data_IF_053302737867
#
_entry.id   IF_053302737867
#
_cell.length_a   1.000
_cell.length_b   1.000
_cell.length_c   1.000
_cell.angle_alpha   90.00
_cell.angle_beta   90.00
_cell.angle_gamma   90.00
#
_symmetry.space_group_name_H-M   'P 1'
#
loop_
_entity.id
_entity.type
_entity.pdbx_description
1 polymer ?
#
# COMPACT_ATOMS: atom_id res chain seq x y z
N UNK A 1 16.53 -17.18 17.74
CA UNK A 1 16.76 -17.66 16.30
C UNK A 1 15.59 -16.25 15.50
N UNK A 2 16.10 -15.48 14.59
CA UNK A 2 15.80 -14.48 14.24
C UNK A 2 13.93 -14.87 13.57
N UNK A 3 12.90 -13.92 13.25
CA UNK A 3 11.81 -14.19 12.54
C UNK A 3 13.20 -13.93 10.85
N UNK A 4 11.93 -14.82 10.28
CA UNK A 4 11.82 -14.65 8.45
C UNK A 4 10.64 -14.00 7.73
N UNK A 5 11.13 -12.89 7.10
CA UNK A 5 10.40 -12.07 6.24
C UNK A 5 10.39 -12.39 5.19
N UNK A 6 9.05 -12.63 4.49
CA UNK A 6 8.93 -13.36 2.97
C UNK A 6 7.73 -12.66 2.23
N UNK A 7 7.87 -12.49 0.88
CA UNK A 7 7.10 -11.65 -0.13
C UNK A 7 6.07 -12.38 -0.45
N UNK A 8 4.81 -12.29 -0.67
CA UNK A 8 4.21 -13.04 -1.67
C UNK A 8 3.01 -12.03 -2.25
N UNK A 9 2.91 -13.02 -3.32
CA UNK A 9 1.29 -12.09 -4.19
C UNK A 9 0.84 -12.89 -4.47
N UNK A 10 -0.18 -12.26 -3.85
CA UNK A 10 -1.70 -12.93 -3.96
C UNK A 10 -2.42 -12.66 -5.58
N UNK A 11 -2.88 -13.80 -5.85
CA UNK A 11 -3.27 -13.18 -7.29
C UNK A 11 -5.00 -12.73 -7.45
N UNK A 12 -5.43 -11.69 -8.46
CA UNK A 12 -6.17 -11.16 -8.46
C UNK A 12 -7.57 -12.32 -8.64
N UNK A 13 -8.62 -12.25 -7.61
CA UNK A 13 -9.38 -13.37 -7.41
C UNK A 13 -10.05 -14.40 -6.78
N UNK A 14 -8.50 -14.15 -5.74
CA UNK A 14 -7.77 -14.98 -4.17
C UNK A 14 -8.02 -14.05 -3.13
N UNK A 15 -8.44 -14.80 -1.95
CA UNK A 15 -8.60 -14.59 -0.69
C UNK A 15 -7.33 -14.29 0.56
N UNK A 16 -6.19 -14.79 -0.47
CA UNK A 16 -5.47 -15.28 0.48
C UNK A 16 -5.20 -14.29 1.61
N UNK A 17 -4.82 -14.28 3.02
CA UNK A 17 -4.63 -12.96 3.84
C UNK A 17 -5.62 -11.99 4.18
N UNK A 18 -6.79 -11.90 3.41
CA UNK A 18 -7.90 -11.13 3.34
C UNK A 18 -7.94 -10.71 4.97
N UNK A 19 -8.89 -11.55 5.51
CA UNK A 19 -8.72 -11.16 6.99
C UNK A 19 -7.71 -11.04 7.93
N UNK A 20 -6.98 -11.18 7.70
CA UNK A 20 -4.98 -10.45 8.35
C UNK A 20 -5.18 -9.05 7.70
N UNK A 21 -5.09 -8.88 6.27
CA UNK A 21 -5.46 -7.33 5.80
C UNK A 21 -6.69 -6.61 6.15
N UNK A 22 -7.41 -6.93 6.35
CA UNK A 22 -8.83 -5.89 7.17
C UNK A 22 -8.58 -6.11 8.48
N UNK A 23 -8.00 -6.42 9.49
CA UNK A 23 -7.68 -6.44 10.66
C UNK A 23 -6.44 -5.24 10.71
N UNK A 24 -5.40 -5.51 10.37
CA UNK A 24 -4.35 -4.55 9.93
C UNK A 24 -4.98 -3.26 9.71
N UNK A 25 -5.68 -2.89 8.74
CA UNK A 25 -6.43 -1.74 8.35
C UNK A 25 -7.23 -1.34 9.48
N UNK A 26 -7.79 -2.14 10.16
CA UNK A 26 -8.59 -1.60 11.23
C UNK A 26 -7.66 -1.54 12.29
N UNK A 27 -7.05 -1.65 12.58
CA UNK A 27 -6.09 -1.01 13.78
C UNK A 27 -5.51 0.18 12.93
N UNK A 28 -5.08 0.25 11.61
CA UNK A 28 -4.48 1.38 11.50
C UNK A 28 -5.68 2.63 11.95
N UNK A 29 -7.02 2.59 10.64
CA UNK A 29 -8.01 3.37 11.34
C UNK A 29 -8.01 3.70 12.56
N UNK A 30 -8.02 2.87 13.50
CA UNK A 30 -8.38 3.38 15.06
C UNK A 30 -7.48 3.68 15.76
N UNK A 31 -6.22 3.44 15.20
CA UNK A 31 -5.08 4.29 15.46
C UNK A 31 -4.46 5.63 14.92
N UNK A 32 -5.14 5.73 13.54
CA UNK A 32 -4.50 7.20 12.67
C UNK A 32 -5.78 7.62 12.37
N UNK A 33 -7.05 7.22 12.40
CA UNK A 33 -8.34 7.59 11.44
C UNK A 33 -8.39 7.65 9.93
N UNK A 34 -7.13 6.90 9.10
CA UNK A 34 -7.27 6.74 7.72
C UNK A 34 -7.81 5.73 7.59
N UNK A 35 -7.32 4.99 6.24
CA UNK A 35 -8.56 3.74 5.74
C UNK A 35 -9.87 3.35 6.06
N UNK A 36 -11.17 4.07 5.85
CA UNK A 36 -11.97 4.40 6.03
C UNK A 36 -13.03 3.58 5.87
N UNK A 37 -12.30 2.29 4.95
CA UNK A 37 -13.56 1.61 4.26
C UNK A 37 -13.87 0.56 4.71
N UNK A 38 -15.27 -0.21 4.55
CA UNK A 38 -15.80 -0.24 5.12
C UNK A 38 -15.92 -2.01 4.83
N UNK A 39 -16.09 -3.17 5.92
CA UNK A 39 -15.38 -3.89 5.49
C UNK A 39 -15.78 -5.11 4.18
N UNK A 40 -17.49 -4.76 3.46
CA UNK A 40 -17.61 -5.50 2.55
C UNK A 40 -17.02 -4.50 1.58
N UNK A 41 -16.74 -3.15 1.03
CA UNK A 41 -16.28 -2.42 0.65
C UNK A 41 -14.60 -2.83 0.27
N UNK A 42 -13.94 -3.51 1.22
CA UNK A 42 -12.29 -3.58 1.41
C UNK A 42 -12.36 -4.92 1.07
N UNK A 43 -13.04 -5.89 1.21
CA UNK A 43 -12.71 -6.79 1.40
C UNK A 43 -13.27 -7.46 -0.55
N UNK A 44 -14.07 -6.70 -1.24
CA UNK A 44 -14.36 -7.23 -2.40
C UNK A 44 -13.59 -6.44 -3.44
N UNK A 45 -13.16 -5.02 -2.78
CA UNK A 45 -11.94 -4.53 -3.47
C UNK A 45 -10.81 -5.52 -3.32
N UNK A 46 -10.02 -5.74 -2.37
CA UNK A 46 -9.02 -6.84 -2.17
C UNK A 46 -9.17 -7.90 -2.80
N UNK A 47 -10.43 -8.76 -3.84
CA UNK A 47 -10.34 -9.64 -3.95
C UNK A 47 -10.06 -9.75 -5.47
N UNK A 48 -10.52 -8.36 -6.25
CA UNK A 48 -10.18 -8.06 -7.51
C UNK A 48 -9.24 -6.95 -7.32
N UNK A 49 -8.00 -7.07 -6.75
CA UNK A 49 -6.58 -6.55 -6.50
C UNK A 49 -5.87 -7.80 -6.72
N UNK A 50 -4.65 -7.10 -7.45
CA UNK A 50 -3.01 -7.94 -7.09
C UNK A 50 -2.62 -7.68 -5.80
N UNK A 51 -2.10 -8.79 -5.14
CA UNK A 51 -1.59 -7.93 -3.48
C UNK A 51 -0.61 -8.87 -3.55
N UNK A 52 0.04 -7.46 -3.07
CA UNK A 52 1.83 -8.08 -2.08
C UNK A 52 1.57 -7.78 -1.04
N UNK A 53 1.62 -8.42 -0.52
CA UNK A 53 2.27 -8.88 0.98
C UNK A 53 4.01 -9.24 1.77
N UNK A 54 3.98 -8.58 2.78
CA UNK A 54 4.76 -8.81 3.44
C UNK A 54 4.62 -9.54 4.51
N UNK A 55 5.28 -10.98 5.09
CA UNK A 55 4.53 -12.05 5.65
C UNK A 55 5.59 -12.23 7.17
N UNK A 56 5.74 -12.16 8.38
CA UNK A 56 6.72 -12.61 9.32
C UNK A 56 6.17 -13.72 9.58
N UNK A 57 7.54 -15.09 10.10
CA UNK A 57 7.18 -16.22 10.36
C UNK A 57 8.15 -16.26 11.41
N UNK A 58 8.22 -17.25 12.62
CA UNK A 58 9.23 -17.43 13.22
C UNK A 58 9.20 -19.00 13.64
N UNK A 59 9.78 -19.58 14.26
CA UNK A 59 9.84 -21.02 14.65
C UNK A 59 9.05 -21.48 15.54
N UNK A 60 8.60 -20.64 16.15
CA UNK A 60 7.60 -21.06 17.39
C UNK A 60 6.53 -19.67 17.43
N UNK A 61 5.97 -19.08 16.52
CA UNK A 61 5.05 -17.90 15.94
C UNK A 61 4.72 -18.38 15.05
N UNK A 62 2.87 -18.35 14.61
CA UNK A 62 2.28 -18.30 13.49
C UNK A 62 2.52 -17.04 12.71
N UNK A 63 2.33 -17.08 11.33
CA UNK A 63 2.82 -16.06 10.39
C UNK A 63 1.92 -15.15 10.53
N UNK A 64 2.40 -13.75 10.57
CA UNK A 64 1.79 -12.76 10.79
C UNK A 64 2.17 -11.64 9.31
N UNK A 65 0.53 -10.62 9.25
CA UNK A 65 1.39 -10.14 7.84
C UNK A 65 1.67 -8.72 8.77
N UNK A 66 2.86 -8.19 7.69
CA UNK A 66 3.52 -7.13 8.23
C UNK A 66 3.43 -5.56 7.58
N UNK A 67 2.57 -6.14 6.11
CA UNK A 67 2.17 -4.79 5.40
C UNK A 67 2.16 -5.40 3.83
N UNK A 68 0.58 -4.60 3.34
CA UNK A 68 0.18 -5.13 2.36
C UNK A 68 -0.13 -3.92 0.99
N UNK A 69 0.18 -4.17 0.11
CA UNK A 69 -0.68 -3.07 -0.97
C UNK A 69 -1.70 -4.06 -1.91
N UNK A 70 -3.25 -3.72 -2.11
CA UNK A 70 -3.55 -3.57 -3.08
C UNK A 70 -3.80 -2.86 -4.18
N UNK A 71 -3.60 -3.79 -5.38
CA UNK A 71 -3.30 -2.90 -6.54
C UNK A 71 -4.01 -3.14 -8.13
N UNK A 72 -5.18 -2.02 -8.56
CA UNK A 72 -5.57 -2.87 -9.68
C UNK A 72 -4.65 -2.89 -10.86
N UNK A 73 -5.60 -2.92 -11.90
CA UNK A 73 -4.90 -3.51 -13.14
C UNK A 73 -3.95 -2.66 -13.28
N UNK A 74 -4.40 -1.45 -13.66
CA UNK A 74 -3.83 -0.38 -14.47
C UNK A 74 -3.04 0.34 -13.45
N UNK A 75 -2.64 0.00 -12.20
CA UNK A 75 -1.83 -0.29 -11.57
C UNK A 75 -1.90 1.36 -10.44
N UNK A 76 -3.25 1.53 -10.40
CA UNK A 76 -3.62 1.57 -9.28
C UNK A 76 -3.89 1.51 -7.46
N UNK A 77 -2.95 2.43 -6.80
CA UNK A 77 -3.07 1.55 -5.60
C UNK A 77 -4.37 1.84 -4.74
N UNK A 78 -5.06 1.04 -4.33
CA UNK A 78 -6.31 1.00 -3.44
C UNK A 78 -6.20 0.85 -2.12
N UNK A 79 -5.46 0.07 -1.51
CA UNK A 79 -4.75 0.44 -0.14
C UNK A 79 -3.28 0.05 0.31
N UNK A 80 -2.81 0.88 0.81
CA UNK A 80 -1.50 0.59 1.56
C UNK A 80 -1.35 0.49 2.66
N UNK A 81 -0.73 -0.48 3.42
CA UNK A 81 -0.76 -0.54 5.04
C UNK A 81 0.03 -1.21 5.56
N UNK A 82 1.35 -0.58 6.10
CA UNK A 82 2.18 -1.38 7.20
C UNK A 82 2.02 -1.55 8.38
N UNK A 83 2.11 -2.08 9.33
CA UNK A 83 2.15 -2.73 10.68
C UNK A 83 2.42 -1.55 11.37
N UNK A 84 2.00 -0.37 12.44
CA UNK A 84 2.63 0.55 13.03
C UNK A 84 4.05 0.02 13.61
N UNK A 85 3.99 -0.76 14.30
CA UNK A 85 4.73 -1.95 14.94
C UNK A 85 6.75 -1.74 14.38
N UNK A 86 6.14 -2.15 12.84
CA UNK A 86 6.95 -2.43 11.84
C UNK A 86 7.19 -1.17 10.75
N UNK A 87 7.47 -0.17 11.58
CA UNK A 87 7.34 1.60 10.34
C UNK A 87 8.58 2.00 11.23
N UNK A 88 9.29 2.95 9.79
CA UNK A 88 10.61 3.09 10.18
C UNK A 88 11.65 1.88 9.60
N UNK A 89 11.83 0.75 8.93
CA UNK A 89 11.94 0.10 8.60
C UNK A 89 11.62 -0.13 6.81
N UNK A 90 11.10 0.24 6.39
CA UNK A 90 11.11 0.42 4.96
C UNK A 90 10.21 -0.49 4.11
N UNK A 91 9.63 -1.18 4.74
CA UNK A 91 8.47 -1.91 4.28
C UNK A 91 7.12 -1.41 3.22
N UNK A 92 7.04 -0.41 3.35
CA UNK A 92 6.24 0.24 2.91
C UNK A 92 7.02 0.95 1.55
N UNK A 93 8.10 1.40 1.19
CA UNK A 93 8.99 1.04 0.25
C UNK A 93 9.41 0.21 -0.86
N UNK A 94 9.60 -1.02 0.15
CA UNK A 94 9.94 -2.03 -0.95
C UNK A 94 8.33 -2.62 -0.85
N UNK A 95 7.21 -2.58 -0.93
CA UNK A 95 6.14 -2.95 -1.56
C UNK A 95 6.06 -1.85 -2.49
N UNK A 96 6.02 -0.90 -2.44
CA UNK A 96 5.91 0.02 -3.59
C UNK A 96 6.56 -0.36 -4.66
N UNK A 97 8.18 -0.50 -4.36
CA UNK A 97 9.32 -1.39 -5.35
C UNK A 97 8.62 -1.91 -5.68
N UNK A 98 8.17 -3.33 -5.51
CA UNK A 98 7.55 -4.60 -6.07
C UNK A 98 6.55 -4.29 -6.76
N UNK A 99 5.43 -3.31 -6.82
CA UNK A 99 4.43 -3.03 -7.42
C UNK A 99 4.98 -2.17 -8.86
N UNK A 100 5.81 -1.12 -8.51
CA UNK A 100 6.60 -0.80 -9.83
C UNK A 100 7.40 -1.48 -10.49
N UNK A 101 7.85 -2.75 -10.09
CA UNK A 101 8.20 -3.78 -11.14
C UNK A 101 7.37 -4.11 -12.27
N UNK A 102 6.45 -4.42 -11.89
CA UNK A 102 5.39 -4.75 -12.72
C UNK A 102 3.90 -3.86 -13.15
N UNK A 103 4.43 -2.61 -13.06
CA UNK A 103 3.49 -1.43 -13.80
C UNK A 103 4.47 -0.57 -14.44
N UNK A 104 3.85 -0.20 -15.24
CA UNK A 104 4.53 1.01 -16.34
C UNK A 104 4.40 2.77 -15.43
N UNK A 105 3.10 2.34 -14.51
CA UNK A 105 3.11 3.42 -13.58
C UNK A 105 2.01 3.43 -12.60
N UNK A 106 2.50 3.87 -11.42
CA UNK A 106 1.80 3.64 -10.26
C UNK A 106 1.01 4.76 -9.75
N UNK A 107 -0.27 4.98 -9.47
CA UNK A 107 -1.00 5.70 -8.93
C UNK A 107 -1.49 5.33 -7.82
N UNK A 108 -2.29 6.53 -7.31
CA UNK A 108 -3.10 6.52 -5.80
C UNK A 108 -3.74 8.01 -5.44
N UNK A 109 -4.49 7.84 -4.61
CA UNK A 109 -5.09 8.97 -3.77
C UNK A 109 -4.80 9.08 -2.39
N UNK A 110 -4.18 10.66 -1.66
CA UNK A 110 -4.43 10.84 -0.30
C UNK A 110 -4.83 11.79 0.08
N UNK A 111 -5.66 11.98 0.71
CA UNK A 111 -6.19 13.15 1.03
C UNK A 111 -5.14 14.33 1.69
N UNK A 112 -5.20 15.78 1.67
CA UNK A 112 -4.62 16.53 1.16
C UNK A 112 -4.11 16.71 2.27
N UNK A 113 -5.01 16.68 3.50
CA UNK A 113 -4.44 16.70 5.02
C UNK A 113 -3.44 15.40 5.26
N UNK A 114 -3.07 14.56 4.84
CA UNK A 114 -2.97 13.48 5.24
C UNK A 114 -0.93 13.47 4.89
N UNK A 115 -0.18 14.49 6.03
CA UNK A 115 0.75 14.56 5.07
C UNK A 115 1.83 13.72 5.41
N UNK A 116 1.65 12.64 6.60
CA UNK A 116 3.14 11.36 6.54
C UNK A 116 3.10 10.52 4.84
N UNK A 117 0.94 10.48 5.04
CA UNK A 117 1.19 9.96 3.36
C UNK A 117 1.78 10.47 2.19
N UNK A 118 1.22 12.04 1.86
CA UNK A 118 2.24 12.79 1.15
C UNK A 118 3.39 13.01 1.12
N UNK A 119 4.17 13.14 1.97
CA UNK A 119 5.69 12.79 2.25
C UNK A 119 5.90 11.84 2.05
N UNK A 120 5.56 10.65 2.40
CA UNK A 120 6.45 9.13 1.97
C UNK A 120 6.02 8.95 0.50
N UNK A 121 5.21 9.43 -0.31
CA UNK A 121 4.44 9.16 -1.29
C UNK A 121 5.48 10.37 -2.55
N UNK A 122 5.85 11.07 -1.78
CA UNK A 122 6.83 12.33 -2.58
C UNK A 122 8.21 11.87 -2.77
N UNK A 123 8.71 11.12 -1.69
CA UNK A 123 10.00 10.82 -0.96
C UNK A 123 10.29 9.63 -1.99
N UNK A 124 9.51 9.07 -2.23
CA UNK A 124 9.52 8.09 -3.81
C UNK A 124 9.85 8.42 -4.81
N UNK A 125 9.49 9.60 -5.14
CA UNK A 125 9.46 10.23 -6.68
C UNK A 125 7.72 10.34 -6.98
N UNK A 126 6.87 9.85 -6.30
CA UNK A 126 5.48 10.21 -6.80
C UNK A 126 5.31 12.06 -6.74
N UNK A 127 4.70 12.19 -8.14
CA UNK A 127 4.33 13.50 -8.16
C UNK A 127 2.74 13.83 -8.43
N UNK A 128 2.57 14.74 -7.18
CA UNK A 128 1.12 15.80 -7.37
C UNK A 128 0.43 16.06 -8.65
N UNK A 129 -0.31 15.22 -9.12
CA UNK A 129 -0.87 15.29 -10.52
C UNK A 129 -1.75 16.72 -10.74
N UNK A 130 -2.77 16.43 -9.40
CA UNK A 130 -3.73 16.97 -9.16
C UNK A 130 -4.63 16.86 -7.88
N UNK A 131 -5.42 18.08 -7.83
CA UNK A 131 -6.42 18.14 -6.46
C UNK A 131 -7.63 17.83 -7.07
N UNK A 132 -9.10 16.83 -6.01
CA UNK A 132 -9.75 16.59 -6.09
C UNK A 132 -10.83 17.27 -4.96
N UNK A 133 -11.32 18.04 -5.59
CA UNK A 133 -12.31 18.78 -4.11
C UNK A 133 -13.38 17.73 -4.04
N UNK A 134 -13.84 17.11 -2.84
CA UNK A 134 -14.31 17.19 -2.14
C UNK A 134 -14.74 15.09 -2.53
N UNK A 135 -13.58 15.02 -2.69
CA UNK A 135 -13.03 13.93 -3.20
C UNK A 135 -14.03 11.99 -2.50
N UNK A 136 -13.53 12.36 -1.05
CA UNK A 136 -13.88 10.77 -0.08
C UNK A 136 -15.72 11.64 0.43
N UNK A 137 -16.00 10.42 0.78
CA UNK A 137 -17.17 10.66 1.44
C UNK A 137 -17.95 11.90 2.15
N UNK A 138 -16.77 12.02 3.55
CA UNK A 138 -17.00 13.12 3.88
C UNK A 138 -16.69 14.49 3.52
N UNK A 139 -16.91 14.97 2.41
CA UNK A 139 -16.12 16.05 1.66
C UNK A 139 -14.89 16.31 1.58
N UNK A 140 -14.33 15.92 2.33
CA UNK A 140 -12.62 15.05 2.37
C UNK A 140 -11.86 15.93 0.74
N UNK A 141 -10.31 16.63 0.32
CA UNK A 141 -10.03 16.46 -0.83
C UNK A 141 -9.17 15.79 -0.64
N UNK A 142 -8.40 15.20 -1.90
CA UNK A 142 -7.57 14.47 -2.09
C UNK A 142 -6.77 14.99 -3.15
N UNK A 143 -5.11 14.83 -3.23
CA UNK A 143 -4.30 14.52 -4.56
C UNK A 143 -4.45 13.33 -5.19
N UNK A 144 -4.29 13.24 -6.56
CA UNK A 144 -3.74 12.25 -6.97
C UNK A 144 -2.69 12.35 -7.54
N UNK A 145 -1.51 11.43 -6.81
CA UNK A 145 -0.35 10.82 -7.05
C UNK A 145 -0.19 9.85 -8.35
N UNK A 146 1.01 10.56 -8.65
CA UNK A 146 1.53 9.26 -9.88
C UNK A 146 3.11 9.09 -9.90
N UNK A 147 3.42 8.12 -9.74
CA UNK A 147 5.10 7.18 -9.75
C UNK A 147 5.15 7.03 -11.32
N UNK A 148 6.23 7.58 -12.13
CA UNK A 148 6.70 7.01 -13.66
C UNK A 148 5.43 7.83 -14.51
N UNK A 149 5.85 7.64 -15.60
CA UNK A 149 5.23 8.17 -17.08
C UNK A 149 5.68 7.53 -17.96
N UNK A 150 6.14 6.41 -18.08
CA UNK A 150 7.17 5.44 -19.67
C UNK A 150 8.38 4.63 -18.57
N UNK A 151 9.02 4.43 -18.90
CA UNK A 151 10.21 3.61 -18.55
C UNK A 151 11.28 4.69 -17.49
N UNK A 152 11.72 3.77 -16.59
CA UNK A 152 12.89 4.48 -15.66
C UNK A 152 12.03 4.33 -13.91
N UNK A 153 10.70 4.28 -13.78
CA UNK A 153 10.77 3.91 -12.34
C UNK A 153 11.48 2.94 -11.72
N UNK A 154 11.67 1.84 -12.31
CA UNK A 154 12.22 0.54 -11.46
C UNK A 154 13.43 1.20 -10.86
N UNK A 155 14.33 2.08 -12.41
CA UNK A 155 15.88 2.94 -11.66
C UNK A 155 15.41 3.76 -10.78
N UNK A 156 14.70 4.46 -10.57
CA UNK A 156 14.45 5.54 -9.47
C UNK A 156 13.99 4.97 -7.97
N UNK A 157 13.18 4.13 -8.40
CA UNK A 157 12.98 3.55 -6.86
C UNK A 157 14.36 2.75 -6.35
N UNK A 158 15.28 1.88 -7.07
CA UNK A 158 16.38 1.21 -7.15
C UNK A 158 17.73 2.65 -6.50
N UNK A 159 17.51 3.62 -6.71
CA UNK A 159 18.50 4.57 -6.45
C UNK A 159 17.61 4.70 -4.97
N UNK A 160 16.54 4.90 -4.74
CA UNK A 160 16.04 5.30 -3.53
C UNK A 160 16.19 4.02 -2.13
N UNK A 161 16.02 3.22 -3.02
CA UNK A 161 16.75 1.89 -2.04
C UNK A 161 17.99 1.09 -2.18
N UNK A 162 18.64 1.49 -2.46
CA UNK A 162 20.04 0.91 -2.76
C UNK A 162 20.74 2.14 -1.90
#
# INVERSE_FOLDING_TARGET
MSATIECRVVDSGADDYVDAAWELKEAIRRAEGVLRQRRGFFKDAYRRSTVYCFLKSGPLEEESLVGFAAVRRDGYILFLAVDPDHRGEGFGKRLIARVADNYSSVTCHARTTNQPAIGFYENLGFEIERRIDSYYEDGGDAYYLKLGSGGGITDKLSRLLG
#
